data_IF_727758628078
#
_entry.id   IF_727758628078
#
_cell.length_a   1.000
_cell.length_b   1.000
_cell.length_c   1.000
_cell.angle_alpha   90.00
_cell.angle_beta   90.00
_cell.angle_gamma   90.00
#
_symmetry.space_group_name_H-M   'P 1'
#
loop_
_entity.id
_entity.type
_entity.pdbx_description
1 polymer ?
#
# COMPACT_ATOMS: atom_id res chain seq x y z
N UNK A 1 19.20 27.62 1.62
CA UNK A 1 19.17 26.29 2.47
C UNK A 1 19.42 25.21 1.17
N UNK A 2 20.81 24.38 1.05
CA UNK A 2 20.47 23.48 0.79
C UNK A 2 20.17 22.67 0.72
N UNK A 3 19.01 21.67 0.09
CA UNK A 3 18.05 20.68 0.51
C UNK A 3 18.81 19.10 0.69
N UNK A 4 19.31 18.86 1.48
CA UNK A 4 19.57 17.49 1.70
C UNK A 4 18.35 16.52 1.30
N UNK A 5 19.09 15.79 0.36
CA UNK A 5 18.26 14.37 -0.28
C UNK A 5 18.39 13.73 0.74
N UNK A 6 17.30 13.75 1.87
CA UNK A 6 17.37 12.31 2.72
C UNK A 6 16.20 12.06 3.22
N UNK A 7 16.03 10.70 3.78
CA UNK A 7 14.91 10.74 4.48
C UNK A 7 14.32 11.47 5.63
N UNK A 8 12.92 11.86 5.94
CA UNK A 8 12.68 12.88 6.85
C UNK A 8 12.49 12.19 8.37
N UNK A 9 12.28 11.16 8.41
CA UNK A 9 12.06 9.79 9.61
C UNK A 9 12.01 8.44 9.34
N UNK A 10 13.22 8.34 9.97
CA UNK A 10 12.86 7.21 9.83
C UNK A 10 13.41 6.00 11.26
N UNK A 11 12.61 4.94 10.97
CA UNK A 11 13.05 3.98 12.36
C UNK A 11 13.63 2.88 12.35
N UNK A 12 14.70 2.55 12.58
CA UNK A 12 15.19 1.27 11.98
C UNK A 12 15.96 0.70 13.10
N UNK A 13 15.25 -0.61 13.28
CA UNK A 13 15.86 -1.65 14.72
C UNK A 13 15.12 -1.00 15.68
N UNK A 14 14.11 -1.01 15.65
CA UNK A 14 13.25 -0.10 16.43
C UNK A 14 12.22 -0.73 17.28
N UNK A 15 11.93 -0.73 18.28
CA UNK A 15 11.04 -1.42 18.80
C UNK A 15 9.98 0.05 19.71
N UNK A 16 8.52 -0.56 19.80
CA UNK A 16 8.08 0.88 20.59
C UNK A 16 7.99 2.34 20.37
N UNK A 17 8.04 2.53 19.10
CA UNK A 17 8.37 4.04 18.69
C UNK A 17 6.70 4.73 18.42
N UNK A 18 6.76 6.10 18.85
CA UNK A 18 5.19 7.06 18.95
C UNK A 18 6.17 8.21 17.78
N UNK A 19 4.94 8.26 16.61
CA UNK A 19 6.03 9.56 16.12
C UNK A 19 4.21 10.60 16.13
N UNK A 20 4.21 11.14 17.04
CA UNK A 20 2.55 12.04 16.55
C UNK A 20 2.88 13.79 16.28
N UNK A 21 2.15 13.94 15.33
CA UNK A 21 1.51 15.70 14.59
C UNK A 21 2.96 15.95 14.22
N UNK A 22 3.99 15.57 13.36
CA UNK A 22 4.81 15.79 12.52
C UNK A 22 4.73 16.11 10.94
N UNK A 23 5.41 16.92 10.75
CA UNK A 23 5.17 16.90 9.17
C UNK A 23 6.51 16.91 8.36
N UNK A 24 6.55 16.26 7.72
CA UNK A 24 7.94 15.79 6.68
C UNK A 24 7.53 16.37 5.57
N UNK A 25 8.04 17.02 5.21
CA UNK A 25 8.35 17.97 3.42
C UNK A 25 9.71 17.79 2.81
N UNK A 26 9.57 17.16 2.21
CA UNK A 26 10.89 17.50 1.41
C UNK A 26 10.85 17.80 -0.46
N UNK A 27 11.75 18.39 -0.65
CA UNK A 27 10.97 19.15 -2.13
C UNK A 27 12.70 18.97 -3.58
N UNK A 28 13.45 17.94 -2.91
CA UNK A 28 14.79 17.60 -3.66
C UNK A 28 14.61 15.80 -3.33
N UNK A 29 14.85 15.58 -4.53
CA UNK A 29 15.03 14.06 -4.82
C UNK A 29 15.51 12.90 -3.94
N UNK A 30 15.07 11.76 -4.14
CA UNK A 30 15.07 10.92 -3.00
C UNK A 30 14.67 11.11 -1.48
N UNK A 31 14.06 12.23 -1.32
CA UNK A 31 13.50 12.79 0.07
C UNK A 31 12.14 11.58 0.83
N UNK A 32 12.33 10.87 1.00
CA UNK A 32 11.13 9.81 1.59
C UNK A 32 10.69 10.86 2.73
N UNK A 33 9.41 10.23 3.51
CA UNK A 33 8.83 11.07 4.41
C UNK A 33 9.31 10.19 5.47
N UNK A 34 8.38 9.09 6.24
CA UNK A 34 8.27 8.32 6.70
C UNK A 34 8.46 6.84 6.78
N UNK A 35 9.79 6.18 7.37
CA UNK A 35 10.57 5.14 6.94
C UNK A 35 10.61 4.21 8.24
N UNK A 36 10.31 2.84 7.92
CA UNK A 36 10.17 2.01 8.99
C UNK A 36 10.91 0.69 8.18
N UNK A 37 12.18 0.51 9.12
CA UNK A 37 13.05 -0.84 8.93
C UNK A 37 13.35 -1.52 9.54
N UNK A 38 13.34 -3.05 9.17
CA UNK A 38 13.39 -3.67 10.48
C UNK A 38 12.80 -3.22 11.77
N UNK A 39 11.55 -2.86 12.31
CA UNK A 39 10.84 -2.06 13.69
C UNK A 39 9.39 -3.05 13.73
N UNK A 40 9.40 -2.99 15.41
CA UNK A 40 8.40 -3.25 15.34
C UNK A 40 7.57 -2.35 16.27
N UNK A 41 6.41 -2.42 16.40
CA UNK A 41 5.53 -1.42 17.62
C UNK A 41 5.72 0.22 17.19
N UNK A 42 5.40 0.48 15.55
CA UNK A 42 5.20 1.80 15.42
C UNK A 42 4.24 2.35 15.05
N UNK A 43 4.12 3.53 15.52
CA UNK A 43 2.71 4.27 15.78
C UNK A 43 3.14 6.09 15.06
N UNK A 44 2.68 5.81 13.78
CA UNK A 44 2.77 7.28 13.24
C UNK A 44 1.05 7.85 13.35
N UNK A 45 1.13 8.82 14.08
CA UNK A 45 -0.44 9.39 14.25
C UNK A 45 -0.30 10.81 13.73
N UNK A 46 -1.36 11.59 13.58
CA UNK A 46 -1.72 12.88 13.04
C UNK A 46 -0.25 13.26 11.85
N UNK A 47 0.04 13.06 11.38
CA UNK A 47 1.34 13.10 10.41
C UNK A 47 1.15 13.95 8.63
N UNK A 48 1.77 15.13 8.58
CA UNK A 48 1.67 15.13 7.48
C UNK A 48 2.76 14.94 6.51
N UNK A 49 2.80 14.39 5.56
CA UNK A 49 3.53 14.27 4.16
C UNK A 49 3.33 15.04 3.09
N UNK A 50 4.27 15.29 3.15
CA UNK A 50 4.54 15.90 1.50
C UNK A 50 6.39 15.84 0.42
N UNK A 51 6.13 14.70 0.04
CA UNK A 51 7.80 14.34 -0.05
C UNK A 51 7.87 14.37 -1.82
N UNK A 52 9.21 14.01 -2.12
CA UNK A 52 10.13 14.49 -3.15
C UNK A 52 10.20 12.96 -3.43
N UNK A 53 9.47 11.62 -2.96
CA UNK A 53 9.90 10.49 -3.22
C UNK A 53 8.89 9.98 -2.14
N UNK A 54 8.92 9.04 -1.21
CA UNK A 54 7.75 8.44 -1.06
C UNK A 54 7.40 8.42 0.13
N UNK A 55 6.33 8.43 0.56
CA UNK A 55 5.74 8.84 1.80
C UNK A 55 5.50 8.66 2.95
N UNK A 56 5.58 7.18 2.82
CA UNK A 56 5.99 6.19 3.94
C UNK A 56 6.28 5.16 3.14
N UNK A 57 7.16 3.87 3.48
CA UNK A 57 7.93 3.02 3.43
C UNK A 57 7.90 1.93 4.60
N UNK A 58 7.53 0.67 4.73
CA UNK A 58 7.98 0.03 5.63
C UNK A 58 8.74 -1.45 4.38
N UNK A 59 9.93 -1.51 5.16
CA UNK A 59 11.00 -2.22 4.29
C UNK A 59 11.70 -3.29 5.22
N UNK A 60 11.63 -4.72 5.37
CA UNK A 60 12.82 -5.43 5.99
C UNK A 60 14.50 -5.08 5.86
N UNK A 61 14.91 -6.08 5.86
CA UNK A 61 16.82 -5.39 6.16
C UNK A 61 16.87 -4.58 4.98
N UNK A 62 17.07 -3.23 5.75
CA UNK A 62 17.64 -1.95 5.05
C UNK A 62 18.67 -1.29 5.97
N UNK A 63 19.63 -0.88 4.96
CA UNK A 63 20.68 0.22 5.08
C UNK A 63 21.33 -0.35 6.76
N UNK A 64 21.63 -1.47 7.08
CA UNK A 64 22.15 -2.33 8.03
C UNK A 64 21.32 -2.57 8.77
N UNK A 65 19.93 -2.19 9.17
CA UNK A 65 19.05 -2.51 10.32
C UNK A 65 18.61 -3.87 9.53
N UNK A 66 18.54 -4.54 10.21
CA UNK A 66 18.22 -6.41 10.07
C UNK A 66 16.70 -7.06 10.52
N UNK A 67 15.81 -7.65 10.31
CA UNK A 67 14.74 -8.19 10.38
C UNK A 67 13.29 -8.06 9.50
N UNK A 68 12.42 -8.47 10.20
CA UNK A 68 10.65 -7.80 9.57
C UNK A 68 10.60 -6.73 9.95
N UNK A 69 9.38 -6.62 10.10
CA UNK A 69 8.47 -5.63 10.65
C UNK A 69 7.35 -6.33 11.10
N UNK A 70 6.82 -5.29 12.09
CA UNK A 70 5.34 -6.36 12.74
C UNK A 70 4.74 -4.96 13.52
N UNK A 71 3.49 -5.03 13.64
CA UNK A 71 2.66 -3.91 14.52
C UNK A 71 2.81 -2.49 13.95
N UNK A 72 3.16 -1.72 12.65
CA UNK A 72 3.47 -1.17 12.26
C UNK A 72 1.58 -0.37 11.90
N UNK A 73 1.28 0.47 12.80
CA UNK A 73 0.32 1.86 12.38
C UNK A 73 0.79 3.30 12.16
N UNK A 74 -0.13 3.28 10.94
CA UNK A 74 0.03 5.06 10.60
C UNK A 74 -1.44 5.08 10.52
N UNK A 75 -1.98 6.43 10.98
CA UNK A 75 -3.41 7.04 10.99
C UNK A 75 -3.30 8.51 11.02
N UNK A 76 -4.46 9.03 10.46
CA UNK A 76 -5.41 10.50 10.84
C UNK A 76 -4.57 11.21 10.32
N UNK A 77 -3.69 10.67 9.37
CA UNK A 77 -2.55 11.05 8.32
C UNK A 77 -2.86 11.64 7.02
N UNK A 78 -2.11 12.46 6.36
CA UNK A 78 -2.18 13.21 5.15
C UNK A 78 -0.86 12.95 4.20
N UNK A 79 -1.06 12.55 3.23
CA UNK A 79 0.03 12.11 2.29
C UNK A 79 -0.28 12.76 0.98
N UNK A 80 0.84 13.71 0.66
CA UNK A 80 1.29 14.25 -0.77
C UNK A 80 2.35 13.57 -1.52
N UNK A 81 2.71 12.52 -2.29
CA UNK A 81 3.53 12.24 -2.82
C UNK A 81 3.96 13.10 -4.54
N UNK A 82 4.89 14.19 -4.05
CA UNK A 82 5.41 15.13 -5.32
C UNK A 82 5.70 14.26 -6.45
N UNK A 83 6.77 12.88 -6.13
CA UNK A 83 7.20 12.05 -6.72
C UNK A 83 7.33 10.28 -6.19
N UNK A 84 6.89 9.16 -6.72
CA UNK A 84 6.69 8.35 -5.96
C UNK A 84 5.39 7.50 -5.14
N UNK A 85 5.01 7.36 -4.17
CA UNK A 85 4.11 6.92 -3.45
C UNK A 85 3.65 7.11 -2.32
N UNK A 86 2.28 7.09 -2.27
CA UNK A 86 2.11 8.08 -0.89
C UNK A 86 2.29 7.19 0.68
N UNK A 87 1.70 5.66 -0.11
CA UNK A 87 2.24 4.23 0.76
C UNK A 87 3.00 3.15 -0.21
N UNK A 88 3.98 2.91 0.62
CA UNK A 88 4.89 1.99 -0.17
C UNK A 88 5.05 0.47 1.03
N UNK A 89 4.84 -0.62 0.59
CA UNK A 89 5.57 -1.46 1.85
C UNK A 89 5.97 -2.75 0.52
N UNK A 90 7.10 -3.40 1.32
CA UNK A 90 8.13 -4.31 0.47
C UNK A 90 9.39 -4.01 0.24
N UNK A 91 9.77 -4.98 -1.13
CA UNK A 91 10.88 -4.61 -1.73
C UNK A 91 12.13 -5.31 -1.53
N UNK A 92 12.27 -4.47 -0.53
CA UNK A 92 13.84 -4.57 0.09
C UNK A 92 13.62 -5.74 1.17
N UNK A 93 14.86 -6.53 1.10
CA UNK A 93 14.90 -7.34 2.85
C UNK A 93 16.31 -8.26 2.57
N UNK A 94 16.40 -9.41 3.42
CA UNK A 94 17.29 -10.00 3.15
C UNK A 94 16.98 -11.80 2.78
N UNK A 95 17.62 -11.65 1.15
CA UNK A 95 17.35 -12.88 0.57
C UNK A 95 17.95 -13.94 1.40
N UNK A 96 18.63 -14.22 2.13
CA UNK A 96 19.40 -15.46 2.77
C UNK A 96 18.54 -15.66 4.00
N UNK A 97 18.30 -15.03 5.09
CA UNK A 97 17.55 -14.61 5.68
C UNK A 97 15.73 -14.55 5.43
N UNK A 98 14.76 -15.08 4.78
CA UNK A 98 13.87 -14.61 4.65
C UNK A 98 12.93 -13.93 5.42
N UNK A 99 12.10 -12.83 5.66
CA UNK A 99 11.90 -11.81 6.43
C UNK A 99 10.64 -11.71 6.44
N UNK A 100 9.58 -11.39 6.95
CA UNK A 100 7.74 -10.76 7.40
C UNK A 100 7.89 -10.04 7.79
N UNK A 101 6.85 -8.70 6.69
CA UNK A 101 6.02 -7.73 6.58
C UNK A 101 4.65 -8.06 6.95
N UNK A 102 4.28 -7.89 8.47
CA UNK A 102 3.00 -8.11 8.97
C UNK A 102 2.12 -7.75 10.18
N UNK A 103 0.69 -7.31 9.87
CA UNK A 103 0.33 -6.23 11.01
C UNK A 103 0.50 -4.98 10.29
N UNK A 104 0.05 -4.64 9.24
CA UNK A 104 0.21 -3.45 8.91
C UNK A 104 -0.95 -2.78 8.68
N UNK A 105 -0.89 -1.56 9.12
CA UNK A 105 -2.45 -0.93 9.65
C UNK A 105 -2.03 0.57 8.95
N UNK A 106 -2.84 1.24 8.01
CA UNK A 106 -2.86 2.49 7.28
C UNK A 106 -4.63 2.75 7.53
N UNK A 107 -4.80 3.58 8.82
CA UNK A 107 -6.16 3.97 8.99
C UNK A 107 -6.64 5.50 9.41
N UNK A 108 -7.62 5.93 8.41
CA UNK A 108 -8.18 7.45 8.77
C UNK A 108 -6.92 8.14 7.77
N UNK A 109 -6.50 8.20 6.69
CA UNK A 109 -5.56 8.42 5.78
C UNK A 109 -6.12 9.43 4.46
N UNK A 110 -5.59 10.59 3.74
CA UNK A 110 -5.84 11.24 2.84
C UNK A 110 -4.87 11.29 2.09
N UNK A 111 -4.87 10.98 1.25
CA UNK A 111 -4.40 10.68 -0.10
C UNK A 111 -4.02 11.89 -1.01
N UNK A 112 -3.27 13.32 -1.20
CA UNK A 112 -3.74 14.34 -1.87
C UNK A 112 -3.51 14.14 -3.63
N UNK A 113 -1.89 13.41 -3.71
CA UNK A 113 -1.45 13.07 -4.77
C UNK A 113 -0.81 11.68 -4.78
N UNK A 114 -0.39 11.54 -5.98
CA UNK A 114 0.62 10.50 -6.29
C UNK A 114 1.38 10.72 -7.87
N UNK A 115 2.65 10.23 -8.09
CA UNK A 115 3.03 10.59 -9.18
C UNK A 115 3.88 10.02 -9.24
N UNK A 116 4.01 8.00 -9.74
CA UNK A 116 4.80 7.40 -10.24
C UNK A 116 4.78 7.06 -11.27
N UNK A 117 5.24 7.44 -12.38
CA UNK A 117 5.70 6.61 -14.00
C UNK A 117 5.93 5.15 -14.76
N UNK A 118 6.96 4.59 -13.02
CA UNK A 118 7.78 3.30 -13.78
C UNK A 118 5.67 2.21 -13.66
N UNK A 119 5.55 1.96 -14.39
CA UNK A 119 4.33 1.19 -14.86
C UNK A 119 4.39 0.05 -13.74
N UNK A 120 4.97 -0.71 -13.53
CA UNK A 120 4.99 -1.17 -12.87
C UNK A 120 5.49 -1.93 -11.40
N UNK A 121 5.53 -0.27 -10.65
CA UNK A 121 5.49 0.35 -9.75
C UNK A 121 5.26 1.49 -9.04
N UNK A 122 3.78 1.66 -9.83
CA UNK A 122 2.80 2.02 -9.14
C UNK A 122 1.65 1.98 -8.47
N UNK A 123 1.24 3.10 -7.92
CA UNK A 123 0.30 2.37 -6.43
C UNK A 123 0.28 3.40 -5.66
N UNK A 124 -0.76 4.38 -5.16
CA UNK A 124 -1.44 4.74 -3.81
C UNK A 124 -0.70 4.29 -2.78
N UNK A 125 -1.64 2.97 -3.02
CA UNK A 125 -1.66 1.78 -2.23
C UNK A 125 -0.97 0.97 -2.62
N UNK A 126 0.82 0.72 -2.18
CA UNK A 126 1.61 -0.26 -2.64
C UNK A 126 1.90 -1.07 -2.02
N UNK A 127 2.23 -2.45 -2.40
CA UNK A 127 3.03 -3.87 -1.84
C UNK A 127 3.95 -4.28 -2.99
N UNK A 128 4.97 -4.49 -3.30
CA UNK A 128 5.65 -4.95 -3.96
C UNK A 128 6.86 -5.75 -3.29
N UNK A 129 6.37 -7.19 -3.36
CA UNK A 129 6.91 -7.91 -2.34
C UNK A 129 8.58 -8.29 -3.08
N UNK A 130 9.28 -8.49 -2.59
CA UNK A 130 10.82 -8.43 -2.88
C UNK A 130 11.49 -9.32 -2.20
N UNK A 131 13.09 -9.20 -2.71
CA UNK A 131 14.06 -9.92 -1.93
C UNK A 131 13.46 -10.94 -0.47
N UNK A 132 13.02 -11.97 -0.93
CA UNK A 132 12.49 -13.49 -0.15
C UNK A 132 11.37 -12.53 0.93
N UNK A 133 10.68 -11.70 0.99
CA UNK A 133 9.81 -11.33 1.70
C UNK A 133 8.32 -11.94 1.67
N UNK A 134 7.94 -12.23 2.81
CA UNK A 134 6.43 -12.22 2.88
C UNK A 134 5.43 -11.22 4.10
N UNK A 135 5.25 -10.26 2.44
CA UNK A 135 3.88 -9.44 3.47
C UNK A 135 2.74 -9.66 3.55
N UNK A 136 2.00 -9.51 4.79
CA UNK A 136 0.68 -9.85 5.10
C UNK A 136 -0.02 -9.21 5.85
N UNK A 137 -1.00 -9.80 6.67
CA UNK A 137 -2.40 -9.28 7.50
C UNK A 137 -1.84 -7.41 7.02
N UNK A 138 -2.04 -7.07 5.90
CA UNK A 138 -2.45 -5.31 5.36
C UNK A 138 -3.55 -4.96 5.55
N UNK A 139 -3.73 -3.93 6.39
CA UNK A 139 -5.07 -3.38 6.30
C UNK A 139 -5.06 -1.86 5.90
N UNK A 140 -5.72 -1.62 4.87
CA UNK A 140 -5.83 -0.06 4.35
C UNK A 140 -7.28 0.47 4.77
N UNK A 141 -7.73 1.26 5.72
CA UNK A 141 -9.13 1.56 6.28
C UNK A 141 -9.43 3.30 6.53
N UNK A 142 -10.80 3.22 5.78
CA UNK A 142 -10.83 4.87 5.60
C UNK A 142 -10.26 5.61 4.71
N UNK A 143 -9.33 5.15 4.14
CA UNK A 143 -8.72 6.05 2.67
C UNK A 143 -9.35 6.73 1.84
N UNK A 144 -9.17 7.93 1.71
CA UNK A 144 -9.46 8.90 0.95
C UNK A 144 -8.77 9.32 -0.07
N UNK A 145 -8.42 9.02 -1.42
CA UNK A 145 -8.18 9.13 -2.33
C UNK A 145 -8.23 10.47 -3.52
N UNK A 146 -7.85 11.49 -3.59
CA UNK A 146 -7.86 12.64 -4.34
C UNK A 146 -7.52 12.16 -5.78
N UNK A 147 -7.94 13.30 -7.01
CA UNK A 147 -7.43 12.93 -8.04
C UNK A 147 -5.70 13.34 -8.44
N UNK A 148 -5.04 11.84 -8.02
CA UNK A 148 -3.78 12.29 -8.21
C UNK A 148 -2.96 12.79 -10.08
N UNK A 149 -1.94 13.24 -9.85
CA UNK A 149 -1.17 13.35 -11.20
C UNK A 149 -0.78 12.31 -12.10
N UNK A 150 -0.43 11.02 -11.55
CA UNK A 150 0.15 9.87 -12.63
C UNK A 150 0.16 8.50 -11.51
N UNK A 151 0.09 7.51 -12.25
CA UNK A 151 0.11 6.15 -11.45
C UNK A 151 -1.94 5.52 -11.07
N UNK A 152 -1.94 4.40 -10.55
CA UNK A 152 -2.50 3.52 -10.13
C UNK A 152 -3.12 3.78 -8.74
N UNK A 153 -4.33 3.23 -8.18
CA UNK A 153 -4.92 3.42 -7.34
C UNK A 153 -4.05 2.16 -6.27
N UNK A 154 -3.94 1.24 -6.73
CA UNK A 154 -3.58 -0.12 -6.53
C UNK A 154 -2.35 -1.15 -6.86
N UNK A 155 -1.41 -1.24 -6.32
CA UNK A 155 -0.17 -2.21 -6.88
C UNK A 155 -0.24 -3.32 -5.80
N UNK A 156 -0.41 -4.31 -6.08
CA UNK A 156 0.02 -5.91 -5.27
C UNK A 156 1.05 -6.31 -5.51
N UNK A 157 2.12 -6.76 -5.81
CA UNK A 157 2.73 -7.49 -6.43
C UNK A 157 3.59 -7.88 -6.00
N UNK A 158 4.29 -9.49 -6.15
CA UNK A 158 5.42 -10.10 -6.17
C UNK A 158 6.08 -10.11 -7.65
N UNK A 159 7.46 -9.32 -7.63
CA UNK A 159 8.59 -9.59 -8.60
C UNK A 159 9.59 -9.19 -8.48
N UNK A 160 10.50 -9.41 -9.40
CA UNK A 160 12.01 -9.59 -9.77
C UNK A 160 12.78 -8.41 -10.23
N UNK A 161 12.41 -7.11 -9.84
CA UNK A 161 13.35 -6.00 -10.10
C UNK A 161 14.52 -5.75 -9.80
N UNK A 162 15.54 -5.98 -10.61
CA UNK A 162 16.81 -6.19 -10.15
C UNK A 162 17.54 -4.43 -10.53
N UNK A 163 16.64 -3.51 -10.37
CA UNK A 163 17.30 -2.52 -9.26
C UNK A 163 16.86 -1.73 -8.02
N UNK A 164 16.09 -2.73 -7.51
CA UNK A 164 15.66 -2.44 -5.87
C UNK A 164 15.81 -3.69 -5.36
N UNK A 165 15.32 -5.04 -6.27
CA UNK A 165 15.64 -5.94 -5.05
C UNK A 165 16.18 -6.97 -5.99
N UNK A 166 17.03 -8.16 -5.52
CA UNK A 166 17.70 -9.46 -5.87
C UNK A 166 17.49 -11.01 -5.71
N UNK A 167 16.61 -10.75 -5.54
CA UNK A 167 15.10 -11.85 -5.50
C UNK A 167 13.77 -11.38 -5.54
N UNK A 168 12.67 -12.49 -6.10
CA UNK A 168 10.93 -12.04 -6.07
C UNK A 168 10.73 -12.42 -4.67
N UNK A 169 9.55 -11.30 -3.95
CA UNK A 169 9.31 -12.04 -2.78
C UNK A 169 8.77 -13.55 -2.32
N UNK A 170 8.28 -13.67 -1.23
CA UNK A 170 7.98 -15.13 -0.60
C UNK A 170 6.35 -15.33 -1.44
N UNK A 171 5.52 -14.24 -1.07
CA UNK A 171 4.21 -14.13 -1.17
C UNK A 171 3.56 -12.69 -0.78
N UNK A 172 2.40 -12.53 -0.75
CA UNK A 172 1.09 -11.37 -0.21
C UNK A 172 0.04 -12.11 -0.10
N UNK A 173 -0.57 -11.83 1.51
CA UNK A 173 -1.64 -12.42 1.99
C UNK A 173 -2.29 -11.93 3.20
N UNK A 174 -3.72 -11.81 2.65
CA UNK A 174 -4.35 -11.10 3.86
C UNK A 174 -4.57 -9.58 3.65
N UNK A 175 -4.64 -9.26 2.46
CA UNK A 175 -4.93 -7.85 2.39
C UNK A 175 -6.65 -7.24 1.96
N UNK A 176 -6.74 -6.37 2.81
CA UNK A 176 -7.88 -5.63 3.28
C UNK A 176 -7.88 -4.08 3.07
N UNK A 177 -8.70 -3.83 1.72
CA UNK A 177 -9.33 -2.27 1.54
C UNK A 177 -10.56 -1.95 1.93
N UNK A 178 -10.94 -1.59 2.82
CA UNK A 178 -12.23 -1.09 3.55
C UNK A 178 -12.36 0.27 3.84
N UNK A 179 -13.07 0.75 3.35
CA UNK A 179 -13.72 2.01 3.21
C UNK A 179 -12.93 2.83 2.42
N UNK A 180 -12.47 2.77 1.27
CA UNK A 180 -11.89 3.16 0.33
C UNK A 180 -12.45 3.81 -1.05
N UNK A 181 -12.26 5.39 -0.96
CA UNK A 181 -12.65 6.15 -2.23
C UNK A 181 -11.63 6.66 -2.99
N UNK A 182 -11.54 6.70 -4.24
CA UNK A 182 -11.11 7.34 -5.06
C UNK A 182 -11.81 7.92 -6.12
N UNK A 183 -11.61 9.71 -5.87
CA UNK A 183 -12.65 10.51 -6.67
C UNK A 183 -11.34 11.34 -7.98
N UNK A 184 -11.26 10.50 -9.05
CA UNK A 184 -10.44 11.60 -10.31
C UNK A 184 -11.09 10.45 -11.10
N UNK A 185 -10.32 10.99 -12.46
CA UNK A 185 -9.99 10.84 -13.71
C UNK A 185 -8.88 10.03 -14.21
N UNK A 186 -7.82 10.02 -13.32
CA UNK A 186 -6.70 9.26 -13.89
C UNK A 186 -5.75 8.90 -13.18
N UNK A 187 -6.63 7.79 -12.58
CA UNK A 187 -5.65 6.39 -12.27
C UNK A 187 -6.06 5.69 -13.66
N UNK A 188 -4.40 5.12 -13.51
CA UNK A 188 -4.01 4.16 -14.62
C UNK A 188 -4.86 2.65 -13.85
N UNK A 189 -4.27 1.25 -14.45
CA UNK A 189 -4.64 0.10 -14.20
C UNK A 189 -4.22 -0.05 -13.00
N UNK A 190 -4.63 -0.64 -12.11
CA UNK A 190 -4.62 -1.07 -10.85
C UNK A 190 -3.78 -2.34 -10.91
N UNK A 191 -2.54 -3.18 -10.61
CA UNK A 191 -2.45 -4.73 -10.71
C UNK A 191 -2.35 -5.10 -9.30
N UNK A 192 -2.81 -6.31 -9.33
CA UNK A 192 -2.62 -7.78 -8.40
C UNK A 192 -2.12 -9.00 -9.80
N UNK A 193 -0.77 -9.01 -9.04
CA UNK A 193 0.07 -10.35 -9.95
C UNK A 193 0.85 -11.12 -8.84
N UNK A 194 0.52 -12.28 -8.64
CA UNK A 194 2.06 -13.40 -8.22
C UNK A 194 3.13 -12.81 -9.17
N UNK A 195 3.93 -14.56 -9.07
CA UNK A 195 5.42 -14.61 -9.89
C UNK A 195 5.07 -15.91 -10.15
N UNK A 196 4.69 -16.40 -9.28
CA UNK A 196 4.65 -17.78 -9.85
C UNK A 196 4.03 -19.27 -9.29
N UNK A 197 3.70 -20.03 -9.21
CA UNK A 197 2.95 -21.31 -8.89
C UNK A 197 3.02 -21.44 -7.08
N UNK A 198 4.41 -20.96 -6.84
CA UNK A 198 4.54 -21.23 -5.11
C UNK A 198 4.81 -19.22 -4.62
N UNK A 199 4.68 -18.42 -5.36
CA UNK A 199 4.67 -17.02 -4.74
C UNK A 199 3.46 -16.76 -5.49
N UNK A 200 2.31 -16.56 -4.78
CA UNK A 200 1.43 -16.29 -4.84
C UNK A 200 0.42 -14.96 -4.24
N UNK A 201 -0.22 -13.96 -4.59
CA UNK A 201 -1.07 -13.27 -3.72
C UNK A 201 -2.71 -13.98 -3.33
N UNK A 202 -2.72 -14.17 -1.81
CA UNK A 202 -3.92 -14.76 -1.71
C UNK A 202 -4.68 -13.92 -0.44
N UNK A 203 -6.21 -13.80 -0.39
CA UNK A 203 -6.81 -13.54 0.30
C UNK A 203 -7.09 -11.58 0.15
N UNK A 204 -7.15 -10.98 -0.80
CA UNK A 204 -7.60 -9.78 -1.16
C UNK A 204 -8.83 -9.58 -1.47
N UNK A 205 -9.11 -8.59 -0.09
CA UNK A 205 -10.26 -8.19 0.33
C UNK A 205 -11.24 -6.51 0.15
N UNK A 206 -11.89 -6.68 -1.09
CA UNK A 206 -12.40 -4.69 -1.00
C UNK A 206 -13.25 -5.26 -0.76
N UNK A 207 -13.95 -4.09 0.71
CA UNK A 207 -14.71 -4.02 1.50
C UNK A 207 -15.55 -2.23 1.19
N UNK A 208 -16.44 -2.04 0.35
CA UNK A 208 -16.95 -0.74 0.55
C UNK A 208 -16.14 0.12 -0.26
N UNK A 209 -15.63 -0.63 -1.03
CA UNK A 209 -14.80 0.05 -2.39
C UNK A 209 -15.25 1.12 -3.23
N UNK A 210 -15.04 2.38 -3.27
CA UNK A 210 -15.87 3.17 -4.29
C UNK A 210 -14.83 4.18 -5.00
N UNK A 211 -15.61 4.26 -6.37
CA UNK A 211 -14.74 4.90 -7.51
C UNK A 211 -15.74 5.97 -7.95
N UNK A 212 -15.44 7.60 -7.81
CA UNK A 212 -16.29 8.18 -8.18
C UNK A 212 -17.59 7.93 -8.13
N UNK A 213 -17.97 7.86 -6.25
CA UNK A 213 -19.37 7.78 -5.39
C UNK A 213 -19.74 5.93 -6.15
N UNK A 214 -19.38 5.46 -7.06
CA UNK A 214 -20.34 4.19 -7.55
C UNK A 214 -19.50 2.91 -6.49
N UNK A 215 -20.69 2.28 -5.51
CA UNK A 215 -19.48 1.60 -4.70
C UNK A 215 -19.87 0.00 -5.60
N UNK A 216 -18.14 -0.38 -5.79
CA UNK A 216 -18.00 -1.73 -6.14
C UNK A 216 -18.02 -2.75 -5.55
N UNK A 217 -19.13 -4.02 -5.89
CA UNK A 217 -18.96 -5.26 -5.27
C UNK A 217 -19.67 -6.15 -6.75
N UNK A 218 -19.27 -7.39 -6.13
CA UNK A 218 -18.86 -8.66 -6.68
C UNK A 218 -20.42 -8.74 -7.37
N UNK A 219 -21.73 -8.32 -7.00
CA UNK A 219 -22.97 -8.23 -6.85
C UNK A 219 -23.93 -6.99 -7.61
N UNK A 220 -22.64 -5.85 -7.72
CA UNK A 220 -23.10 -4.77 -8.21
C UNK A 220 -24.23 -4.64 -9.02
N UNK A 221 -25.37 -3.97 -9.24
CA UNK A 221 -26.62 -3.41 -10.73
C UNK A 221 -25.70 -3.27 -11.54
N UNK A 222 -26.34 -3.97 -12.86
CA UNK A 222 -25.52 -3.54 -14.20
C UNK A 222 -24.26 -4.63 -14.28
N UNK A 223 -23.99 -5.14 -13.92
CA UNK A 223 -23.00 -5.99 -14.05
C UNK A 223 -23.45 -7.20 -14.74
N UNK A 224 -22.70 -7.45 -15.98
CA UNK A 224 -23.25 -8.91 -16.54
C UNK A 224 -22.55 -9.90 -15.44
N UNK A 225 -23.23 -11.30 -15.15
CA UNK A 225 -22.90 -12.12 -14.93
C UNK A 225 -21.30 -13.01 -15.08
N UNK A 226 -21.24 -12.71 -16.67
CA UNK A 226 -19.79 -13.05 -16.90
C UNK A 226 -18.73 -12.04 -16.92
N UNK A 227 -18.73 -10.96 -16.49
CA UNK A 227 -18.00 -9.58 -16.46
C UNK A 227 -16.98 -9.97 -14.63
N UNK A 228 -15.74 -9.77 -15.20
CA UNK A 228 -15.25 -9.40 -13.61
C UNK A 228 -15.51 -8.15 -13.11
N UNK A 229 -15.54 -8.38 -11.58
CA UNK A 229 -15.32 -6.92 -11.21
C UNK A 229 -14.15 -6.47 -11.15
N UNK A 230 -13.34 -6.67 -11.09
CA UNK A 230 -11.82 -5.87 -11.60
C UNK A 230 -12.36 -4.84 -12.89
N UNK A 231 -12.63 -5.88 -13.62
CA UNK A 231 -12.50 -4.78 -15.32
C UNK A 231 -13.79 -3.33 -14.50
N UNK A 232 -14.54 -3.59 -14.10
CA UNK A 232 -15.30 -2.33 -13.53
C UNK A 232 -14.61 -1.28 -12.85
N UNK A 233 -13.90 -1.66 -11.89
CA UNK A 233 -12.56 -0.73 -10.81
C UNK A 233 -11.43 -0.60 -11.58
N UNK A 234 -11.29 -0.70 -12.77
CA UNK A 234 -9.80 -0.87 -13.57
C UNK A 234 -8.64 -1.31 -12.47
N UNK A 235 -9.06 -2.67 -12.20
CA UNK A 235 -8.08 -3.91 -11.34
C UNK A 235 -8.23 -4.87 -12.00
N UNK A 236 -6.78 -4.83 -12.79
CA UNK A 236 -6.33 -6.16 -13.25
C UNK A 236 -5.90 -7.13 -12.22
N UNK A 237 -6.82 -8.37 -12.38
CA UNK A 237 -6.15 -9.26 -11.58
C UNK A 237 -5.37 -10.48 -11.87
N UNK A 238 -4.50 -10.62 -12.66
CA UNK A 238 -2.68 -11.56 -13.13
C UNK A 238 -3.32 -12.50 -12.82
N UNK A 239 -2.17 -13.66 -13.17
CA UNK A 239 -1.72 -14.89 -12.82
C UNK A 239 -1.00 -15.32 -11.52
N UNK A 240 -0.97 -15.93 -10.51
CA UNK A 240 -1.07 -16.54 -9.91
C UNK A 240 -1.66 -15.81 -8.20
N UNK A 241 -2.58 -15.21 -8.62
CA UNK A 241 -3.96 -14.55 -7.58
C UNK A 241 -4.63 -15.67 -7.08
N UNK A 242 -5.23 -15.97 -5.83
CA UNK A 242 -6.26 -16.77 -5.49
C UNK A 242 -7.08 -15.95 -4.84
N UNK A 243 -8.05 -15.91 -4.45
CA UNK A 243 -9.33 -14.99 -3.30
C UNK A 243 -9.40 -13.55 -3.49
N UNK A 244 -9.77 -12.91 -4.52
CA UNK A 244 -9.78 -11.39 -4.74
C UNK A 244 -11.31 -11.32 -4.82
N UNK A 245 -11.72 -10.69 -3.88
CA UNK A 245 -13.11 -10.04 -3.47
C UNK A 245 -13.61 -9.17 -3.37
N UNK A 246 -14.59 -8.45 -3.83
CA UNK A 246 -15.37 -6.90 -4.12
C UNK A 246 -16.49 -7.39 -3.04
N UNK A 247 -16.52 -6.40 -1.50
CA UNK A 247 -17.73 -6.69 -0.85
C UNK A 247 -18.55 -5.87 -0.61
N UNK A 248 -19.83 -5.43 -0.19
CA UNK A 248 -20.52 -4.33 1.01
C UNK A 248 -20.70 -5.18 2.38
N UNK A 249 -20.51 -4.12 3.40
CA UNK A 249 -21.27 -3.97 4.76
C UNK A 249 -22.15 -3.27 5.13
N UNK A 250 -22.63 -2.27 3.96
CA UNK A 250 -23.36 -1.38 3.68
C UNK A 250 -24.58 -1.98 3.90
N UNK A 251 -25.80 -1.82 4.73
CA UNK A 251 -26.87 -2.41 4.88
C UNK A 251 -26.82 -3.46 6.09
N UNK A 252 -25.81 -4.43 6.40
CA UNK A 252 -25.56 -5.54 7.25
C UNK A 252 -26.33 -5.00 8.79
N UNK A 253 -26.02 -3.51 8.90
CA UNK A 253 -26.14 -3.50 10.32
C UNK A 253 -28.11 -2.89 10.56
N UNK A 254 -28.60 -2.77 9.90
CA UNK A 254 -30.22 -2.57 10.29
C UNK A 254 -30.97 -3.56 10.75
N UNK A 255 -30.95 -4.63 10.83
CA UNK A 255 -31.92 -5.75 11.47
C UNK A 255 -31.20 -6.38 12.83
N UNK A 256 -30.98 -5.46 13.65
CA UNK A 256 -30.44 -6.06 15.35
C UNK A 256 -31.24 -4.15 16.00
N UNK A 257 -32.44 -4.16 15.53
CA UNK A 257 -33.25 -3.55 16.06
C UNK A 257 -34.33 -3.97 16.23
N UNK A 258 -35.10 -4.73 16.88
CA UNK A 258 -36.56 -5.34 17.49
C UNK A 258 -36.39 -6.14 19.10
#
# INVERSE_FOLDING_TARGET
MEGIATTQCATGGSDAVTIRNVKAISYYGWGDGMNVFASNNVLFDGVFCRNSDDCTTVYGTRLGFKGGCKHVTMQNSTLWADVAHPIFIGIHGDTKNPEVLEDLNYVNIDILDHREKQLNYQGCMSINAGDNNLVRDVRFENIRVENFREGSLVNLRIFYNKKYCTAPGRGIENITFKDVSYDGNRAELSIIEGYDEERKIRNVRFENLRINGQLITDDMPGKPAWYNTGDMAGIYVGPHVEDVTFVSTEGAMTNNVR
#
